data_IF_183069013000
#
_entry.id   IF_183069013000
#
_cell.length_a   1.000
_cell.length_b   1.000
_cell.length_c   1.000
_cell.angle_alpha   90.00
_cell.angle_beta   90.00
_cell.angle_gamma   90.00
#
_symmetry.space_group_name_H-M   'P 1'
#
loop_
_entity.id
_entity.type
_entity.pdbx_description
1 polymer ?
#
# COMPACT_ATOMS: atom_id res chain seq x y z
N UNK A 1 -16.93 -11.23 -3.03
CA UNK A 1 -17.47 -9.70 -3.62
C UNK A 1 -15.81 -9.03 -3.44
N UNK A 2 -15.19 -8.95 -3.03
CA UNK A 2 -13.96 -8.29 -2.39
C UNK A 2 -12.96 -8.53 -3.97
N UNK A 3 -12.40 -9.74 -4.42
CA UNK A 3 -12.06 -10.47 -5.10
C UNK A 3 -12.75 -10.11 -6.54
N UNK A 4 -14.17 -10.36 -6.46
CA UNK A 4 -14.15 -9.91 -8.42
C UNK A 4 -14.17 -8.31 -7.99
N UNK A 5 -14.61 -7.50 -7.29
CA UNK A 5 -13.89 -6.04 -7.08
C UNK A 5 -12.60 -5.69 -7.62
N UNK A 6 -11.39 -6.19 -6.92
CA UNK A 6 -10.02 -6.73 -7.28
C UNK A 6 -9.52 -6.86 -8.52
N UNK A 7 -10.45 -7.79 -9.29
CA UNK A 7 -10.39 -8.38 -10.54
C UNK A 7 -10.59 -6.88 -11.54
N UNK A 8 -11.93 -6.70 -11.49
CA UNK A 8 -12.30 -5.78 -12.04
C UNK A 8 -11.87 -4.18 -12.42
N UNK A 9 -11.38 -3.69 -11.12
CA UNK A 9 -10.09 -2.65 -11.38
C UNK A 9 -9.07 -2.84 -11.97
N UNK A 10 -8.54 -4.08 -11.54
CA UNK A 10 -7.01 -4.26 -12.39
C UNK A 10 -7.18 -4.53 -14.33
N UNK A 11 -8.60 -5.10 -14.29
CA UNK A 11 -8.89 -5.35 -15.85
C UNK A 11 -9.20 -3.49 -16.36
N UNK A 12 -9.47 -2.88 -15.63
CA UNK A 12 -10.02 -1.71 -16.17
C UNK A 12 -8.33 -0.81 -15.99
N UNK A 13 -7.37 -0.82 -15.56
CA UNK A 13 -6.15 -0.49 -14.84
C UNK A 13 -5.16 -1.36 -16.31
N UNK A 14 -5.13 -2.41 -16.70
CA UNK A 14 -4.67 -2.98 -17.62
C UNK A 14 -5.08 -1.77 -19.08
N UNK A 15 -6.14 -2.15 -19.18
CA UNK A 15 -6.71 -1.15 -20.61
C UNK A 15 -5.94 -0.18 -20.75
N UNK A 16 -6.22 1.04 -19.67
CA UNK A 16 -5.61 1.95 -19.33
C UNK A 16 -4.07 1.66 -19.58
N UNK A 17 -3.67 1.13 -19.20
CA UNK A 17 -2.48 1.01 -19.63
C UNK A 17 -1.65 1.18 -21.05
N UNK A 18 -2.72 -0.13 -21.76
CA UNK A 18 -2.67 -0.12 -23.26
C UNK A 18 -3.34 1.04 -24.03
N UNK A 19 -4.10 1.96 -23.54
CA UNK A 19 -4.44 3.15 -24.15
C UNK A 19 -3.37 4.09 -23.99
N UNK A 20 -2.71 4.10 -23.21
CA UNK A 20 -1.07 5.16 -23.02
C UNK A 20 -0.15 4.57 -23.80
N UNK A 21 -0.10 3.36 -23.73
CA UNK A 21 1.13 2.37 -24.47
C UNK A 21 0.96 2.77 -26.24
N UNK A 22 -0.33 2.26 -26.47
CA UNK A 22 -0.91 2.75 -27.79
C UNK A 22 -1.43 4.40 -28.19
N UNK A 23 -0.75 4.79 -27.49
CA UNK A 23 -1.01 6.68 -27.40
C UNK A 23 -2.59 7.13 -27.79
N UNK A 24 -3.32 6.42 -27.23
CA UNK A 24 -4.87 6.37 -27.82
C UNK A 24 -5.25 7.32 -26.11
N UNK A 25 -6.23 7.80 -26.39
CA UNK A 25 -7.17 8.34 -25.42
C UNK A 25 -7.32 7.34 -24.20
N UNK A 26 -6.94 7.73 -22.86
CA UNK A 26 -7.22 7.16 -21.52
C UNK A 26 -8.43 7.31 -21.23
N UNK A 27 -9.44 6.09 -21.10
CA UNK A 27 -10.60 5.92 -20.31
C UNK A 27 -10.74 5.93 -18.79
N UNK A 28 -10.77 7.44 -18.57
CA UNK A 28 -11.37 7.73 -17.04
C UNK A 28 -12.65 7.47 -16.61
N UNK A 29 -13.64 7.53 -17.55
CA UNK A 29 -15.00 7.42 -16.86
C UNK A 29 -15.06 5.58 -16.66
N UNK A 30 -14.49 4.78 -17.66
CA UNK A 30 -14.67 3.52 -17.42
C UNK A 30 -13.45 2.95 -16.20
N UNK A 31 -12.33 3.48 -15.62
CA UNK A 31 -11.58 3.50 -14.55
C UNK A 31 -12.67 3.89 -13.14
N UNK A 32 -13.18 5.36 -13.15
CA UNK A 32 -14.25 5.41 -12.48
C UNK A 32 -15.32 4.57 -12.32
N UNK A 33 -15.83 3.79 -13.15
CA UNK A 33 -17.01 3.00 -12.92
C UNK A 33 -16.44 1.49 -11.79
N UNK A 34 -14.92 1.00 -12.28
CA UNK A 34 -14.10 0.01 -11.41
C UNK A 34 -14.14 0.79 -10.01
N UNK A 35 -13.40 1.86 -9.61
CA UNK A 35 -13.28 2.44 -8.33
C UNK A 35 -14.61 2.69 -7.30
N UNK A 36 -15.43 2.78 -7.81
CA UNK A 36 -16.95 2.94 -7.20
C UNK A 36 -17.19 1.40 -6.68
N UNK A 37 -17.12 0.41 -7.23
CA UNK A 37 -17.31 -0.86 -6.39
C UNK A 37 -16.18 -0.65 -5.39
N UNK A 38 -14.90 -0.72 -5.60
CA UNK A 38 -13.75 -0.79 -5.07
C UNK A 38 -13.86 0.30 -3.88
N UNK A 39 -14.55 1.14 -3.82
CA UNK A 39 -14.59 2.12 -2.45
C UNK A 39 -15.60 1.46 -1.35
N UNK A 40 -17.03 1.19 -2.11
CA UNK A 40 -17.70 0.05 -1.63
C UNK A 40 -17.43 -0.79 -0.60
N UNK A 41 -16.29 -1.37 -1.34
CA UNK A 41 -15.51 -2.51 -0.40
C UNK A 41 -14.96 -1.90 0.85
N UNK A 42 -14.18 -1.63 0.37
CA UNK A 42 -13.09 -0.67 1.71
C UNK A 42 -13.88 -0.28 2.77
N UNK A 43 -14.98 0.42 2.31
CA UNK A 43 -16.30 0.87 3.27
C UNK A 43 -16.90 0.23 3.87
N UNK A 44 -16.87 -1.04 3.38
CA UNK A 44 -17.63 -2.10 4.18
C UNK A 44 -16.65 -3.22 5.00
N UNK A 45 -15.99 -2.86 4.59
CA UNK A 45 -14.23 -3.75 5.32
C UNK A 45 -13.19 -3.85 4.21
N UNK A 46 -12.65 -3.07 5.13
CA UNK A 46 -10.79 -2.01 5.04
C UNK A 46 -9.64 -3.28 4.61
N UNK A 47 -10.02 -4.60 5.78
CA UNK A 47 -9.00 -5.26 6.28
C UNK A 47 -8.70 -6.09 4.89
N UNK A 48 -10.15 -6.71 4.31
CA UNK A 48 -10.04 -7.51 3.18
C UNK A 48 -9.62 -7.20 1.76
N UNK A 49 -9.44 -5.77 1.62
CA UNK A 49 -9.12 -5.51 0.31
C UNK A 49 -7.57 -5.05 0.71
N UNK A 50 -7.21 -4.62 1.62
CA UNK A 50 -5.81 -4.39 1.98
C UNK A 50 -5.02 -6.12 1.70
N UNK A 51 -5.56 -7.05 2.93
CA UNK A 51 -5.20 -8.21 2.20
C UNK A 51 -4.98 -8.69 0.93
N UNK A 52 -6.09 -8.62 0.41
CA UNK A 52 -5.92 -8.83 -1.49
C UNK A 52 -4.83 -8.01 -1.84
N UNK A 53 -4.55 -6.70 -1.76
CA UNK A 53 -3.31 -6.63 -2.03
C UNK A 53 -2.10 -7.01 -1.89
N UNK A 54 -2.02 -7.50 -0.68
CA UNK A 54 -1.01 -8.19 -0.26
C UNK A 54 -0.43 -9.63 -0.63
N UNK A 55 -1.63 -10.26 -1.20
CA UNK A 55 -1.78 -11.58 -1.51
C UNK A 55 -1.47 -11.79 -2.67
N UNK A 56 -1.93 -10.82 -3.70
CA UNK A 56 -1.53 -11.08 -5.06
C UNK A 56 -0.14 -11.08 -5.69
N UNK A 57 0.78 -11.46 -5.86
CA UNK A 57 1.73 -11.90 -6.42
C UNK A 57 1.77 -11.84 -8.08
N UNK A 58 2.76 -10.99 -9.20
CA UNK A 58 2.98 -11.47 -10.14
C UNK A 58 1.89 -11.67 -11.37
N UNK A 59 2.16 -10.85 -12.26
CA UNK A 59 3.09 -10.11 -13.24
C UNK A 59 3.65 -9.00 -13.54
N UNK A 60 2.87 -8.09 -13.28
CA UNK A 60 3.17 -6.43 -13.62
C UNK A 60 3.05 -5.53 -12.08
N UNK A 61 4.34 -5.41 -11.82
CA UNK A 61 4.29 -4.54 -10.66
C UNK A 61 4.11 -3.27 -10.68
N UNK A 62 3.60 -2.48 -11.60
CA UNK A 62 2.78 -1.25 -12.03
C UNK A 62 1.47 -1.11 -11.71
N UNK A 63 0.70 -2.50 -12.30
CA UNK A 63 -0.52 -2.63 -11.68
C UNK A 63 -0.85 -2.71 -10.09
N UNK A 64 -0.09 -3.70 -10.01
CA UNK A 64 0.04 -4.23 -8.34
C UNK A 64 -0.40 -2.43 -7.51
N UNK A 65 0.85 -1.83 -7.79
CA UNK A 65 1.14 -0.94 -7.07
C UNK A 65 0.10 0.15 -6.98
N UNK A 66 -0.33 0.76 -8.25
CA UNK A 66 -1.56 1.84 -8.15
C UNK A 66 -2.62 0.96 -7.43
N UNK A 67 -3.00 -0.34 -8.00
CA UNK A 67 -3.92 -0.94 -7.39
C UNK A 67 -4.03 -0.60 -5.73
N UNK A 68 -3.09 -0.75 -4.92
CA UNK A 68 -2.70 -0.93 -3.30
C UNK A 68 -2.57 -0.08 -3.36
N UNK A 69 -2.20 1.69 -3.34
CA UNK A 69 -2.46 2.85 -2.97
C UNK A 69 -3.39 3.18 -3.50
N UNK A 70 -4.07 3.11 -4.16
CA UNK A 70 -6.23 3.53 -4.10
C UNK A 70 -6.72 2.36 -3.07
N UNK A 71 -6.42 1.60 -3.13
CA UNK A 71 -7.48 1.15 -1.86
C UNK A 71 -6.81 1.55 0.01
N UNK A 72 -5.22 1.55 -0.29
CA UNK A 72 -4.42 2.21 0.68
C UNK A 72 -4.91 3.70 1.69
N UNK A 73 -5.43 4.23 0.14
CA UNK A 73 -5.88 5.44 0.24
C UNK A 73 -6.94 5.85 0.86
N UNK A 74 -7.70 5.34 0.24
CA UNK A 74 -9.05 4.99 0.51
C UNK A 74 -9.72 4.66 1.76
N UNK A 75 -8.85 3.50 2.20
CA UNK A 75 -8.47 3.38 3.74
C UNK A 75 -8.34 4.47 4.74
N UNK A 76 -7.03 4.90 4.27
CA UNK A 76 -6.85 6.15 5.19
C UNK A 76 -8.07 7.09 5.19
N UNK A 77 -8.27 7.45 3.76
CA UNK A 77 -9.71 8.58 3.52
C UNK A 77 -10.97 8.09 4.20
N UNK A 78 -11.36 7.24 4.73
CA UNK A 78 -12.22 6.56 5.22
C UNK A 78 -12.03 6.13 6.95
N UNK A 79 -11.09 6.11 7.28
CA UNK A 79 -10.62 6.42 8.76
C UNK A 79 -10.42 7.57 9.12
N UNK A 80 -9.81 8.98 8.55
CA UNK A 80 -10.29 10.51 9.00
C UNK A 80 -11.82 11.21 8.79
N UNK A 81 -12.57 10.05 8.21
CA UNK A 81 -14.01 10.64 7.85
C UNK A 81 -14.36 11.70 6.81
N UNK A 82 -13.77 11.11 5.49
CA UNK A 82 -13.83 11.69 4.51
C UNK A 82 -15.22 11.27 3.48
N UNK A 83 -16.05 11.88 3.08
CA UNK A 83 -17.21 11.61 2.06
C UNK A 83 -16.88 10.61 1.48
N UNK A 84 -18.01 9.54 0.95
CA UNK A 84 -18.04 8.64 -0.31
C UNK A 84 -17.44 9.09 -1.38
N UNK A 85 -17.94 10.36 -1.96
CA UNK A 85 -17.33 10.91 -3.12
C UNK A 85 -15.72 11.27 -3.18
N UNK A 86 -14.97 11.77 -1.83
CA UNK A 86 -14.08 12.50 -2.00
C UNK A 86 -12.94 11.01 -1.81
N UNK A 87 -13.56 10.14 -1.54
CA UNK A 87 -13.27 8.52 -1.02
C UNK A 87 -12.98 8.33 -3.20
N UNK A 88 -14.07 8.11 -3.61
CA UNK A 88 -13.97 8.13 -4.94
C UNK A 88 -12.66 8.94 -5.73
N UNK A 89 -12.43 9.95 -5.57
CA UNK A 89 -11.94 11.03 -5.87
C UNK A 89 -10.43 10.90 -5.51
N UNK A 90 -9.69 10.46 -4.17
CA UNK A 90 -8.91 9.66 -3.74
C UNK A 90 -8.36 8.76 -4.23
N UNK A 91 -9.23 7.55 -4.29
CA UNK A 91 -8.83 6.56 -4.93
C UNK A 91 -8.35 6.86 -6.72
N UNK A 92 -9.46 7.85 -7.37
CA UNK A 92 -8.52 7.86 -8.84
C UNK A 92 -7.53 8.37 -8.89
N UNK A 93 -7.19 9.29 -8.16
CA UNK A 93 -5.90 10.27 -7.95
C UNK A 93 -4.69 8.86 -7.75
N UNK A 94 -4.57 8.10 -6.62
CA UNK A 94 -3.81 7.47 -6.27
C UNK A 94 -3.76 6.02 -7.39
N UNK A 95 -4.45 5.58 -8.13
CA UNK A 95 -4.30 4.69 -9.30
C UNK A 95 -3.93 5.64 -10.52
N UNK A 96 -3.97 7.14 -10.17
CA UNK A 96 -3.20 8.06 -11.95
C UNK A 96 -1.94 8.40 -11.38
N UNK A 97 -1.68 8.28 -10.32
CA UNK A 97 -0.40 9.20 -9.85
C UNK A 97 0.74 9.08 -11.00
N UNK A 98 0.96 7.93 -10.64
CA UNK A 98 2.00 7.02 -11.25
C UNK A 98 2.32 6.63 -13.16
N UNK A 99 1.25 7.14 -13.45
CA UNK A 99 0.70 6.59 -15.08
C UNK A 99 1.71 7.32 -16.01
N UNK A 100 2.29 8.47 -15.43
CA UNK A 100 3.39 9.36 -16.20
C UNK A 100 4.49 8.10 -16.66
N UNK A 101 4.80 7.29 -15.90
CA UNK A 101 6.07 6.33 -15.32
C UNK A 101 5.84 5.44 -16.97
N UNK A 102 4.73 5.41 -17.71
CA UNK A 102 4.64 4.28 -18.84
C UNK A 102 5.21 5.21 -20.12
N UNK A 103 5.78 6.90 -20.23
CA UNK A 103 5.97 7.73 -20.92
C UNK A 103 7.51 7.51 -20.25
N UNK A 104 8.40 7.13 -19.36
CA UNK A 104 9.58 7.02 -18.89
C UNK A 104 10.19 5.92 -20.06
N UNK A 105 11.61 6.08 -20.05
CA UNK A 105 12.08 4.64 -20.66
C UNK A 105 12.56 3.65 -19.50
N UNK A 106 11.52 2.57 -19.83
CA UNK A 106 11.33 1.29 -19.13
C UNK A 106 13.09 1.01 -18.93
N UNK A 107 13.92 1.17 -19.91
CA UNK A 107 15.42 0.56 -19.24
C UNK A 107 15.84 1.33 -18.12
N UNK A 108 15.67 2.86 -18.18
CA UNK A 108 15.67 3.81 -16.90
C UNK A 108 14.99 3.32 -15.65
N UNK A 109 14.00 2.87 -15.85
CA UNK A 109 12.89 2.33 -14.35
C UNK A 109 13.43 1.10 -14.17
N UNK A 110 14.13 0.43 -14.78
CA UNK A 110 14.98 -0.86 -14.40
C UNK A 110 16.00 -1.26 -14.24
N UNK A 111 16.70 -0.13 -13.91
CA UNK A 111 18.01 -0.02 -13.56
C UNK A 111 18.55 -0.97 -12.37
N UNK A 112 19.35 -1.68 -12.20
CA UNK A 112 19.55 -2.60 -10.86
C UNK A 112 20.76 -1.75 -10.19
N UNK A 113 20.74 -0.38 -10.16
CA UNK A 113 21.66 0.48 -9.29
C UNK A 113 20.23 1.55 -9.11
N UNK A 114 21.61 2.25 -8.20
CA UNK A 114 21.08 3.83 -7.94
C UNK A 114 20.68 4.90 -9.54
N UNK A 115 20.09 5.11 -9.23
CA UNK A 115 19.97 6.79 -10.64
C UNK A 115 20.79 7.78 -10.13
N UNK A 116 21.51 8.48 -11.58
CA UNK A 116 22.41 9.36 -11.19
C UNK A 116 21.23 10.74 -11.10
N UNK A 117 21.85 11.57 -10.95
CA UNK A 117 21.21 12.96 -10.73
C UNK A 117 20.34 13.19 -12.01
N UNK A 118 21.24 12.85 -12.58
CA UNK A 118 20.21 13.37 -14.29
C UNK A 118 19.00 12.17 -14.41
N UNK A 119 19.73 11.24 -13.90
CA UNK A 119 18.43 10.21 -14.22
C UNK A 119 17.45 10.45 -13.60
N UNK A 120 17.48 10.77 -12.28
CA UNK A 120 16.13 11.09 -11.27
C UNK A 120 15.85 12.73 -12.17
N UNK A 121 16.12 13.09 -12.68
CA UNK A 121 15.17 14.37 -13.50
C UNK A 121 14.17 13.81 -14.55
N UNK A 122 14.63 13.01 -15.53
CA UNK A 122 14.09 12.04 -16.30
C UNK A 122 12.68 11.51 -15.58
N UNK A 123 13.04 10.56 -14.75
CA UNK A 123 12.47 10.08 -13.66
C UNK A 123 10.92 10.80 -13.13
N UNK A 124 11.43 11.54 -12.45
CA UNK A 124 10.72 12.95 -12.47
C UNK A 124 9.84 13.52 -13.10
N UNK A 125 10.02 13.77 -14.43
CA UNK A 125 8.68 13.93 -15.11
C UNK A 125 7.34 13.00 -15.57
N UNK A 126 7.59 11.76 -14.76
CA UNK A 126 6.57 11.62 -15.16
C UNK A 126 5.07 12.04 -14.28
N UNK A 127 5.68 12.67 -13.48
CA UNK A 127 4.32 13.83 -12.82
C UNK A 127 3.86 14.40 -13.57
N UNK A 128 4.78 15.58 -14.47
CA UNK A 128 4.35 16.21 -15.20
C UNK A 128 3.46 15.54 -16.67
N UNK A 129 3.78 14.12 -17.16
CA UNK A 129 3.10 12.90 -17.79
C UNK A 129 2.14 12.72 -17.85
N UNK A 130 1.69 12.52 -16.13
CA UNK A 130 0.74 12.03 -15.55
C UNK A 130 -0.86 13.39 -15.38
N UNK A 131 -0.29 14.95 -14.93
CA UNK A 131 -0.73 15.79 -15.17
C UNK A 131 -1.24 16.09 -16.59
N UNK A 132 -0.28 15.96 -17.16
CA UNK A 132 -0.96 16.17 -19.32
C UNK A 132 -2.11 14.56 -19.49
N UNK A 133 -1.68 13.81 -19.10
CA UNK A 133 -2.71 12.68 -19.38
C UNK A 133 -3.94 12.90 -18.95
N UNK A 134 -3.91 13.14 -17.60
CA UNK A 134 -5.24 13.74 -17.57
C UNK A 134 -5.92 14.38 -17.50
N UNK A 135 -5.69 15.64 -17.90
CA UNK A 135 -6.10 16.80 -17.72
C UNK A 135 -6.19 17.28 -19.76
N UNK A 136 -6.21 16.23 -20.79
CA UNK A 136 -6.45 15.75 -21.89
C UNK A 136 -7.41 15.26 -21.68
N UNK A 137 -7.94 14.41 -21.16
CA UNK A 137 -8.44 13.23 -21.41
C UNK A 137 -10.17 13.76 -20.18
N UNK A 138 -9.83 14.91 -19.56
CA UNK A 138 -10.97 15.52 -19.28
C UNK A 138 -11.59 14.96 -17.68
N UNK A 139 -12.53 15.70 -17.35
CA UNK A 139 -13.40 15.34 -15.91
C UNK A 139 -12.69 14.40 -15.10
N UNK A 140 -11.40 15.10 -14.69
CA UNK A 140 -11.27 14.69 -13.26
C UNK A 140 -11.26 16.09 -12.03
N UNK A 141 -11.05 15.40 -10.99
CA UNK A 141 -11.72 16.81 -9.79
C UNK A 141 -10.59 17.59 -9.93
N UNK A 142 -10.58 18.52 -9.57
CA UNK A 142 -9.13 19.22 -8.91
C UNK A 142 -8.34 18.65 -7.86
N UNK A 143 -9.06 18.16 -6.76
CA UNK A 143 -8.45 17.06 -5.62
C UNK A 143 -7.66 15.96 -6.37
N UNK A 144 -8.09 15.26 -7.36
CA UNK A 144 -7.54 14.35 -7.39
C UNK A 144 -6.21 14.95 -8.78
N UNK A 145 -6.24 15.93 -8.95
CA UNK A 145 -5.33 16.52 -10.27
C UNK A 145 -4.00 16.69 -9.23
N UNK A 146 -4.23 17.68 -8.04
CA UNK A 146 -3.67 17.88 -7.02
C UNK A 146 -3.03 16.38 -6.27
N UNK A 147 -3.60 16.13 -6.12
CA UNK A 147 -2.88 14.38 -5.94
C UNK A 147 -1.48 13.95 -6.61
N UNK A 148 -2.09 13.90 -8.16
CA UNK A 148 -1.00 13.31 -8.50
C UNK A 148 -0.23 14.47 -8.89
N UNK A 149 -0.48 15.68 -8.74
CA UNK A 149 0.67 16.77 -8.48
C UNK A 149 1.86 16.94 -7.43
N UNK A 150 1.03 16.11 -6.45
CA UNK A 150 1.80 16.86 -5.23
C UNK A 150 2.16 15.31 -4.46
N UNK A 151 2.08 14.45 -5.01
CA UNK A 151 2.25 12.91 -4.15
C UNK A 151 3.97 12.90 -3.90
N UNK A 152 4.48 13.09 -4.83
CA UNK A 152 6.31 13.64 -4.23
C UNK A 152 6.36 14.92 -3.51
N UNK A 153 5.83 15.63 -3.37
CA UNK A 153 5.74 16.65 -1.78
C UNK A 153 6.71 16.18 -0.77
N UNK A 154 7.48 16.94 0.01
CA UNK A 154 7.86 16.19 1.32
C UNK A 154 7.73 17.30 2.19
N UNK A 155 7.39 17.11 3.56
CA UNK A 155 6.75 17.95 4.41
C UNK A 155 8.06 19.14 4.68
N UNK A 156 8.99 19.27 4.87
CA UNK A 156 10.47 19.54 4.98
C UNK A 156 10.67 20.50 3.09
N UNK A 157 9.89 20.37 1.97
CA UNK A 157 10.18 20.72 1.18
C UNK A 157 10.88 20.07 0.02
N UNK A 158 11.90 19.51 0.66
CA UNK A 158 13.07 18.29 -0.54
C UNK A 158 12.25 17.93 -1.69
N UNK A 159 10.84 17.68 -1.88
CA UNK A 159 10.30 17.30 -2.30
C UNK A 159 10.01 17.65 -3.89
N UNK A 160 9.36 17.13 -4.75
CA UNK A 160 9.45 17.97 -6.15
C UNK A 160 7.81 17.63 -6.55
N UNK A 161 7.06 18.31 -7.60
CA UNK A 161 7.92 19.16 -8.15
C UNK A 161 8.08 20.73 -7.99
N UNK A 162 7.36 21.12 -7.27
CA UNK A 162 7.59 22.73 -6.70
C UNK A 162 8.45 22.61 -5.28
N UNK A 163 8.72 21.75 -4.67
CA UNK A 163 8.83 21.73 -3.14
C UNK A 163 8.23 22.24 -2.08
N UNK A 164 7.10 22.32 -2.12
CA UNK A 164 5.86 22.71 -1.31
C UNK A 164 6.28 22.23 0.37
N UNK A 165 5.71 23.36 0.95
CA UNK A 165 5.88 22.59 2.12
C UNK A 165 5.12 22.63 3.46
N UNK A 166 4.73 21.96 5.09
CA UNK A 166 4.23 21.70 5.93
C UNK A 166 2.19 21.37 5.23
N UNK A 167 1.63 22.47 4.78
CA UNK A 167 0.19 22.40 4.97
C UNK A 167 0.12 22.88 3.08
N UNK A 168 1.21 23.61 2.40
CA UNK A 168 0.79 24.18 1.27
C UNK A 168 0.76 22.52 0.16
N UNK A 169 0.92 21.44 1.09
CA UNK A 169 0.91 20.10 0.51
C UNK A 169 -0.55 19.45 0.56
N UNK A 170 -1.46 20.07 -0.41
CA UNK A 170 -3.17 19.70 0.05
C UNK A 170 -3.35 18.21 0.83
N UNK A 171 -4.37 18.07 1.56
CA UNK A 171 -4.00 16.75 2.14
C UNK A 171 -4.53 15.24 1.09
N UNK A 172 -4.56 15.43 0.31
CA UNK A 172 -4.77 14.25 -0.94
C UNK A 172 -2.99 14.15 -1.28
N UNK A 173 -2.43 15.07 -1.25
CA UNK A 173 -1.05 14.67 -1.64
C UNK A 173 -0.73 13.95 -0.32
N UNK A 174 -0.69 14.45 0.94
CA UNK A 174 0.06 14.36 1.83
C UNK A 174 -0.39 12.73 2.37
N UNK A 175 -1.50 12.56 2.02
CA UNK A 175 -1.93 11.06 2.07
C UNK A 175 -1.29 9.68 0.57
N UNK A 176 -1.54 10.48 -0.52
CA UNK A 176 -0.41 9.79 -1.50
C UNK A 176 1.07 9.96 -1.43
N UNK A 177 1.66 10.28 -0.94
CA UNK A 177 2.98 10.32 -0.57
C UNK A 177 3.71 9.19 0.81
N UNK A 178 2.50 9.09 1.72
CA UNK A 178 2.86 8.30 2.69
C UNK A 178 1.85 6.60 1.91
N UNK A 179 1.15 6.63 0.94
CA UNK A 179 0.75 5.57 0.51
C UNK A 179 1.40 4.91 -0.50
N UNK A 180 2.12 5.59 -1.29
CA UNK A 180 3.16 5.51 -2.35
C UNK A 180 4.57 5.25 -1.69
N UNK A 181 5.14 5.89 -0.62
CA UNK A 181 6.20 5.15 0.08
C UNK A 181 5.79 3.58 0.61
N UNK A 182 4.59 3.85 1.70
CA UNK A 182 4.65 1.96 2.08
C UNK A 182 4.52 0.73 1.35
N UNK A 183 3.89 1.40 -0.07
CA UNK A 183 3.43 -0.39 -1.05
C UNK A 183 5.14 0.33 -1.64
N UNK A 184 5.82 0.92 -1.97
CA UNK A 184 6.89 0.84 -2.17
C UNK A 184 7.78 -0.07 -1.99
N UNK A 185 7.34 0.64 -0.01
CA UNK A 185 8.80 -0.43 0.70
C UNK A 185 8.32 -1.58 1.29
N UNK A 186 7.12 -2.00 0.85
CA UNK A 186 6.33 -3.37 1.39
C UNK A 186 6.43 -4.39 0.44
N UNK A 187 6.38 -3.88 -0.64
CA UNK A 187 6.34 -4.65 -2.27
C UNK A 187 7.59 -4.95 -3.00
N UNK A 188 7.48 -6.20 -2.95
CA UNK A 188 8.73 -7.02 -3.91
C UNK A 188 9.55 -5.77 -5.15
N UNK A 189 10.22 -5.58 -5.42
CA UNK A 189 11.09 -4.98 -6.48
C UNK A 189 12.11 -5.13 -6.97
N UNK A 190 12.35 -4.97 -8.87
CA UNK A 190 13.81 -5.75 -9.40
C UNK A 190 15.04 -5.07 -8.82
N UNK A 191 15.29 -4.26 -7.76
CA UNK A 191 16.31 -3.81 -7.31
C UNK A 191 16.48 -3.82 -5.50
N UNK A 192 15.48 -3.99 -4.87
CA UNK A 192 14.97 -3.68 -3.16
C UNK A 192 13.94 -5.18 -2.94
N UNK A 193 14.58 -5.88 -1.81
CA UNK A 193 13.76 -7.03 -1.01
C UNK A 193 12.13 -5.74 -0.44
N UNK A 194 11.51 -6.26 0.14
CA UNK A 194 10.44 -5.70 1.11
C UNK A 194 10.64 -5.75 1.84
N UNK A 195 10.52 -4.82 3.05
CA UNK A 195 10.80 -5.34 4.22
C UNK A 195 9.39 -5.28 5.00
N UNK A 196 9.20 -5.94 5.92
CA UNK A 196 8.21 -6.16 6.75
C UNK A 196 7.23 -4.79 7.40
N UNK A 197 5.99 -4.89 7.56
CA UNK A 197 4.67 -3.71 7.58
C UNK A 197 4.98 -3.23 9.20
N UNK A 198 5.32 -3.41 10.18
CA UNK A 198 5.86 -2.93 11.21
C UNK A 198 7.80 -2.67 11.15
N UNK A 199 8.48 -3.03 10.14
CA UNK A 199 9.66 -2.34 9.63
C UNK A 199 8.92 -1.18 8.98
N UNK A 200 8.26 -1.39 8.12
CA UNK A 200 7.74 0.07 7.29
C UNK A 200 7.14 1.02 7.96
N UNK A 201 6.70 0.40 9.03
CA UNK A 201 5.57 1.63 9.43
C UNK A 201 6.81 2.24 10.82
N UNK A 202 7.85 1.46 11.35
CA UNK A 202 9.28 2.05 12.25
C UNK A 202 9.86 3.10 11.16
N UNK A 203 10.17 2.93 9.74
CA UNK A 203 10.47 4.02 9.34
C UNK A 203 9.89 5.34 8.94
N UNK A 204 8.90 5.09 8.41
CA UNK A 204 7.34 6.06 8.60
C UNK A 204 7.30 6.91 9.31
N UNK A 205 7.68 6.68 10.91
CA UNK A 205 7.63 7.07 12.04
C UNK A 205 9.05 7.53 12.15
N UNK A 206 9.91 7.14 12.20
CA UNK A 206 11.13 8.01 11.68
C UNK A 206 11.44 9.37 10.89
N UNK A 207 10.15 9.26 9.64
CA UNK A 207 10.93 10.30 8.71
C UNK A 207 9.24 11.30 9.07
N UNK A 208 8.75 11.10 10.07
CA UNK A 208 7.64 12.19 10.92
C UNK A 208 7.98 13.39 10.85
N UNK A 209 7.49 14.24 10.20
CA UNK A 209 7.73 15.97 10.43
C UNK A 209 9.12 16.19 9.88
N UNK A 210 9.62 15.43 8.56
CA UNK A 210 11.01 15.01 8.05
C UNK A 210 9.96 15.38 6.26
N UNK A 211 9.89 14.04 5.88
CA UNK A 211 9.44 13.54 5.02
C UNK A 211 7.94 13.74 4.83
N UNK A 212 7.27 13.63 5.34
CA UNK A 212 5.84 13.31 6.02
C UNK A 212 5.17 14.13 7.13
N UNK A 213 3.96 14.44 7.29
CA UNK A 213 3.22 15.12 8.40
C UNK A 213 3.16 13.70 9.31
N UNK A 214 3.57 14.19 10.43
CA UNK A 214 3.64 13.21 11.86
C UNK A 214 2.09 12.83 11.83
N UNK A 215 1.13 13.73 12.37
CA UNK A 215 -0.07 13.61 12.27
C UNK A 215 -1.26 12.81 11.21
N UNK A 216 -0.64 12.44 9.88
CA UNK A 216 -0.79 12.28 8.77
C UNK A 216 -0.20 10.67 8.89
N UNK A 217 0.90 10.54 9.71
CA UNK A 217 1.66 8.74 9.49
C UNK A 217 0.44 8.20 10.63
N UNK A 218 0.44 8.82 12.00
CA UNK A 218 -0.08 8.21 13.13
C UNK A 218 -1.87 8.00 12.63
N UNK A 219 -2.67 8.52 11.90
CA UNK A 219 -3.75 7.90 11.39
C UNK A 219 -2.80 6.73 9.88
N UNK A 220 -2.19 6.99 9.68
CA UNK A 220 -1.95 6.06 9.05
C UNK A 220 -1.65 4.34 9.50
N UNK A 221 -0.87 4.65 10.61
CA UNK A 221 -0.36 3.52 11.38
C UNK A 221 -1.87 3.00 11.87
N UNK A 222 -2.89 4.09 12.12
CA UNK A 222 -4.18 3.10 12.66
C UNK A 222 -5.12 2.66 11.59
N UNK A 223 -4.71 3.03 10.50
CA UNK A 223 -5.41 2.64 9.21
C UNK A 223 -4.61 0.66 8.99
N UNK A 224 -3.57 0.80 9.31
CA UNK A 224 -2.86 -0.32 8.86
C UNK A 224 -2.65 -1.26 10.22
N UNK A 225 -2.59 -1.01 11.12
CA UNK A 225 -2.32 -1.61 12.44
C UNK A 225 -0.73 -2.01 12.23
N UNK A 226 -0.18 -2.47 13.49
CA UNK A 226 1.36 -2.48 13.51
C UNK A 226 1.55 -3.98 13.14
N UNK A 227 0.30 -5.31 13.02
CA UNK A 227 0.39 -6.16 12.59
C UNK A 227 -0.59 -6.81 11.29
N UNK A 228 -0.56 -5.95 10.71
CA UNK A 228 -1.70 -6.48 9.62
C UNK A 228 -2.05 -8.14 9.04
N UNK A 229 -2.92 -8.46 8.69
CA UNK A 229 -3.59 -9.42 8.35
C UNK A 229 -2.59 -9.54 7.34
N UNK A 230 -2.47 -11.02 7.04
CA UNK A 230 -1.19 -12.28 6.41
C UNK A 230 0.21 -11.76 6.42
N UNK A 231 0.36 -10.97 7.47
CA UNK A 231 2.36 -10.92 8.39
C UNK A 231 2.16 -11.75 8.63
N UNK A 232 3.49 -12.37 8.34
CA UNK A 232 3.86 -13.66 8.95
C UNK A 232 4.76 -13.21 9.85
N UNK A 233 4.69 -13.77 11.45
CA UNK A 233 4.88 -13.36 12.54
C UNK A 233 6.15 -14.04 13.71
N UNK A 234 7.04 -14.08 14.23
CA UNK A 234 7.71 -14.99 15.37
C UNK A 234 7.10 -14.10 16.81
N UNK A 235 6.23 -15.60 17.27
CA UNK A 235 6.43 -15.24 18.80
C UNK A 235 7.35 -15.32 19.40
N UNK A 236 7.57 -14.77 20.80
CA UNK A 236 8.18 -14.65 21.74
C UNK A 236 8.84 -16.06 22.30
N UNK A 237 8.03 -16.96 22.18
CA UNK A 237 8.07 -18.53 22.34
C UNK A 237 8.68 -19.53 21.30
N UNK A 238 9.01 -18.78 20.31
CA UNK A 238 9.44 -19.30 19.12
C UNK A 238 9.04 -19.85 17.77
N UNK A 239 7.44 -19.97 18.13
CA UNK A 239 6.32 -19.94 17.39
C UNK A 239 6.33 -19.56 15.94
N UNK A 240 6.05 -20.08 14.70
CA UNK A 240 5.63 -19.12 13.58
C UNK A 240 4.66 -18.95 12.87
N UNK A 241 3.68 -18.06 12.75
CA UNK A 241 2.63 -17.52 12.48
C UNK A 241 2.16 -16.99 11.64
N UNK A 242 0.41 -16.86 10.97
CA UNK A 242 0.39 -15.32 10.13
C UNK A 242 -0.82 -14.91 11.52
N UNK A 243 -0.84 -13.48 10.93
CA UNK A 243 -1.91 -12.94 11.40
C UNK A 243 -3.22 -12.99 10.80
N UNK A 244 -3.91 -13.58 11.24
CA UNK A 244 -5.40 -13.57 10.44
C UNK A 244 -6.39 -12.58 10.86
N UNK A 245 -6.26 -12.14 11.78
CA UNK A 245 -7.25 -11.28 12.50
C UNK A 245 -6.60 -9.86 13.22
N UNK A 246 -7.08 -8.93 13.49
CA UNK A 246 -6.64 -7.70 14.38
C UNK A 246 -7.62 -7.38 15.26
N UNK A 247 -7.22 -6.69 16.02
CA UNK A 247 -7.88 -5.65 16.77
C UNK A 247 -7.94 -4.69 17.33
N UNK A 248 -8.82 -3.54 17.00
CA UNK A 248 -8.43 -1.84 17.06
C UNK A 248 -7.91 -1.59 18.55
N UNK A 249 -8.06 -2.05 19.57
CA UNK A 249 -8.20 -1.91 20.69
C UNK A 249 -7.03 -2.32 21.31
N UNK A 250 -6.69 -3.59 20.67
CA UNK A 250 -5.10 -3.99 21.21
C UNK A 250 -4.50 -4.57 19.60
N UNK A 251 -3.76 -3.52 19.06
CA UNK A 251 -2.43 -3.43 18.07
C UNK A 251 -1.90 -5.08 18.03
N UNK A 252 -1.42 -4.75 19.43
CA UNK A 252 0.20 -5.43 19.72
C UNK A 252 -0.52 -7.13 19.79
N UNK A 253 -1.65 -7.51 20.05
CA UNK A 253 -2.21 -8.70 20.41
C UNK A 253 -2.72 -9.39 19.25
N UNK A 254 -2.90 -9.52 18.19
CA UNK A 254 -3.19 -9.80 17.00
C UNK A 254 -3.95 -11.14 17.62
N UNK A 255 -4.97 -12.04 16.11
CA UNK A 255 -5.15 -13.38 16.18
C UNK A 255 -4.24 -13.81 15.27
N UNK A 256 -3.40 -15.00 15.79
CA UNK A 256 -2.51 -15.53 15.01
C UNK A 256 -2.60 -16.97 14.24
N UNK A 257 -2.81 -17.05 13.37
CA UNK A 257 -2.74 -19.16 12.62
C UNK A 257 -1.09 -19.47 12.94
N UNK A 258 -0.88 -20.18 14.08
CA UNK A 258 0.08 -21.13 14.19
C UNK A 258 0.57 -22.10 13.21
N UNK A 259 1.82 -21.89 12.68
CA UNK A 259 1.93 -22.97 11.46
C UNK A 259 3.27 -23.71 11.86
N UNK A 260 4.33 -23.41 12.37
CA UNK A 260 5.43 -24.02 13.19
C UNK A 260 5.60 -23.55 15.01
N UNK A 261 6.03 -24.79 14.98
CA UNK A 261 6.95 -24.82 16.08
C UNK A 261 7.81 -24.31 16.51
N UNK A 262 8.71 -24.04 17.72
CA UNK A 262 10.07 -23.59 17.94
C UNK A 262 10.91 -24.12 17.35
N UNK A 263 10.82 -25.34 16.94
CA UNK A 263 12.12 -25.95 16.33
C UNK A 263 11.80 -25.45 15.02
N UNK A 264 10.68 -24.75 14.25
CA UNK A 264 10.72 -24.47 12.74
C UNK A 264 9.87 -25.99 12.37
N UNK A 265 9.28 -26.57 12.80
CA UNK A 265 9.08 -27.84 12.05
C UNK A 265 7.50 -27.47 11.71
N UNK A 266 7.34 -27.69 10.68
CA UNK A 266 5.36 -27.32 10.11
C UNK A 266 4.90 -28.09 11.42
N UNK A 267 3.24 -27.85 12.06
CA UNK A 267 2.26 -28.28 12.56
C UNK A 267 1.48 -29.08 11.67
N UNK A 268 0.97 -30.26 11.92
CA UNK A 268 0.13 -31.69 11.01
C UNK A 268 -1.18 -30.84 10.77
N UNK A 269 -1.74 -29.72 11.98
CA UNK A 269 -2.59 -29.05 12.22
C UNK A 269 -2.64 -27.81 12.33
N UNK A 270 -3.19 -26.76 12.11
CA UNK A 270 -2.67 -25.48 12.40
C UNK A 270 -3.88 -24.92 13.15
N UNK A 271 -3.93 -23.66 14.08
CA UNK A 271 -4.55 -23.27 14.92
C UNK A 271 -4.50 -21.65 14.96
N UNK A 272 -6.27 -21.49 15.28
CA UNK A 272 -5.91 -19.66 15.22
C UNK A 272 -5.56 -19.69 17.67
N UNK A 273 -4.98 -18.91 17.37
CA UNK A 273 -4.34 -18.14 18.88
C UNK A 273 -4.66 -16.13 18.84
N UNK A 274 -6.03 -16.19 19.39
CA UNK A 274 -5.69 -14.78 20.08
C UNK A 274 -4.98 -14.83 21.16
N UNK A 275 -4.22 -13.86 20.39
CA UNK A 275 -3.30 -12.96 21.94
C UNK A 275 -3.32 -12.52 22.94
N UNK A 276 -4.95 -12.03 22.95
CA UNK A 276 -5.94 -11.64 23.97
C UNK A 276 -6.33 -12.49 25.02
N UNK A 277 -7.03 -13.40 24.68
CA UNK A 277 -7.20 -14.71 25.84
C UNK A 277 -5.81 -15.24 26.12
N UNK A 278 -4.75 -15.30 25.41
CA UNK A 278 -3.58 -16.11 25.88
C UNK A 278 -2.52 -15.03 25.86
N UNK A 279 -1.89 -14.70 27.25
CA UNK A 279 -0.87 -13.83 27.54
C UNK A 279 -0.06 -14.42 27.79
N UNK A 280 0.05 -16.08 28.12
CA UNK A 280 1.22 -16.53 28.58
C UNK A 280 1.79 -17.47 27.36
N UNK A 281 3.15 -17.69 27.27
CA UNK A 281 3.52 -18.62 26.45
C UNK A 281 3.97 -20.58 26.93
N UNK A 282 4.27 -21.36 26.23
CA UNK A 282 4.58 -22.75 26.94
C UNK A 282 5.46 -22.91 27.87
N UNK A 283 6.77 -21.46 28.70
CA UNK A 283 7.36 -21.45 29.42
C UNK A 283 6.92 -20.30 30.15
N UNK A 284 5.60 -20.06 30.52
CA UNK A 284 4.80 -19.09 31.32
C UNK A 284 5.47 -18.03 31.64
N UNK A 285 6.49 -16.95 30.32
CA UNK A 285 6.42 -15.94 30.28
C UNK A 285 5.17 -14.74 29.38
N UNK A 286 5.50 -13.99 29.29
CA UNK A 286 4.82 -13.39 28.77
C UNK A 286 4.74 -13.33 27.47
N UNK A 287 3.62 -13.33 26.59
CA UNK A 287 3.77 -14.02 25.28
C UNK A 287 3.55 -12.79 24.43
N UNK A 288 4.64 -12.81 23.48
CA UNK A 288 4.34 -11.37 22.23
C UNK A 288 5.04 -11.69 20.69
N UNK A 289 4.32 -10.74 20.08
CA UNK A 289 5.19 -10.89 18.94
C UNK A 289 6.96 -10.23 18.91
N UNK A 290 7.88 -11.73 18.75
CA UNK A 290 9.35 -10.86 18.91
C UNK A 290 9.68 -10.24 17.86
N UNK A 291 9.45 -10.56 16.18
CA UNK A 291 9.48 -9.05 15.36
C UNK A 291 8.61 -10.12 14.08
N UNK A 292 7.97 -9.76 13.19
CA UNK A 292 7.84 -10.21 12.12
C UNK A 292 8.74 -10.36 10.91
N UNK A 293 8.36 -11.03 10.05
CA UNK A 293 9.18 -11.95 9.20
C UNK A 293 8.76 -11.84 7.84
N UNK A 294 9.84 -10.82 6.90
CA UNK A 294 10.05 -10.48 5.82
C UNK A 294 8.87 -11.46 5.19
N UNK A 295 8.12 -11.15 3.77
CA UNK A 295 7.76 -12.09 2.93
C UNK A 295 8.22 -13.23 2.19
N UNK A 296 7.52 -14.77 2.29
CA UNK A 296 8.32 -15.95 1.49
C UNK A 296 9.11 -16.45 2.82
N UNK A 297 9.21 -15.76 3.67
CA UNK A 297 9.96 -16.45 5.12
C UNK A 297 9.82 -18.12 5.10
N UNK A 298 10.49 -18.74 5.21
CA UNK A 298 10.09 -20.12 5.92
C UNK A 298 9.40 -20.81 4.67
N UNK A 299 9.63 -20.29 3.51
CA UNK A 299 8.70 -20.74 2.37
C UNK A 299 6.74 -20.79 2.52
N UNK A 300 6.44 -19.89 3.43
CA UNK A 300 5.42 -19.20 4.17
C UNK A 300 4.65 -18.28 2.65
N UNK A 301 3.57 -18.68 2.21
CA UNK A 301 2.89 -17.51 0.89
C UNK A 301 1.58 -17.42 2.03
N UNK A 302 1.12 -16.65 2.61
CA UNK A 302 -0.14 -16.31 3.19
C UNK A 302 -1.24 -16.42 2.06
N UNK A 303 -1.16 -16.38 0.74
CA UNK A 303 -1.88 -16.63 -0.38
C UNK A 303 -2.77 -18.14 -0.11
N UNK A 304 -2.01 -18.62 0.43
CA UNK A 304 -2.40 -20.33 0.60
C UNK A 304 -3.21 -20.79 1.00
N UNK A 305 -3.38 -19.43 2.59
CA UNK A 305 -3.66 -19.76 3.40
C UNK A 305 -5.53 -18.93 4.22
N UNK A 306 -5.53 -18.22 2.34
CA UNK A 306 -6.48 -17.34 3.31
C UNK A 306 -8.04 -17.39 1.74
N UNK A 307 -7.47 -18.10 0.96
CA UNK A 307 -8.03 -18.60 -0.31
C UNK A 307 -9.18 -19.27 -0.05
#
# INVERSE_FOLDING_TARGET
MAKHTYDGMQNAYDKLIVDVATNKKINIPQLKQAIVPMVDSVIRNPDALILLTRLKSIDAYAYLHAMSCAVLAVAMGRHIGLPKTMLQELALGAALFDIGRARINHELLTRPRRLSDDEMVEVRKHVDYAVEMVKRNGHISASAVHMIETHHERHDGSGYPEGLKGEEIPLFGRIAGIVDCYDAITTTRPHAKPVSPDEAIRLLYQWRDIDFQGAIIEQFIQVIGIYPVGTIVQLSDGRVGIVVAQHLEARLRPVVMVLMESDKQLLDDYYEFDMRKHTSGHNGQALSISHSLSPGSYGIDPAEYFI
#
